data_IF_422953557554
#
_entry.id   IF_422953557554
#
_cell.length_a   1.000
_cell.length_b   1.000
_cell.length_c   1.000
_cell.angle_alpha   90.00
_cell.angle_beta   90.00
_cell.angle_gamma   90.00
#
_symmetry.space_group_name_H-M   'P 1'
#
loop_
_entity.id
_entity.type
_entity.pdbx_description
1 polymer ?
#
# COMPACT_ATOMS: atom_id res chain seq x y z
N UNK A 1 19.73 -8.38 24.53
CA UNK A 1 21.68 -7.44 24.54
C UNK A 1 20.96 -6.15 24.57
N UNK A 2 21.59 -5.39 25.94
CA UNK A 2 21.90 -4.09 25.59
C UNK A 2 22.59 -3.27 24.53
N UNK A 3 22.14 -2.80 24.26
CA UNK A 3 22.89 -1.54 22.78
C UNK A 3 24.27 -1.23 23.76
N UNK A 4 25.93 -1.04 23.28
CA UNK A 4 26.35 -0.43 23.50
C UNK A 4 26.48 0.77 23.39
N UNK A 5 27.24 1.27 24.05
CA UNK A 5 27.11 2.98 24.10
C UNK A 5 28.18 3.22 23.02
N UNK A 6 27.58 4.68 23.03
CA UNK A 6 28.91 5.40 21.37
C UNK A 6 30.40 5.13 22.19
N UNK A 7 30.56 5.44 23.34
CA UNK A 7 32.21 5.60 24.07
C UNK A 7 32.43 4.32 23.92
N UNK A 8 31.90 3.23 24.24
CA UNK A 8 32.03 2.19 24.28
C UNK A 8 32.71 1.36 22.72
N UNK A 9 32.09 1.78 21.65
CA UNK A 9 32.67 1.41 20.63
C UNK A 9 33.73 2.23 19.96
N UNK A 10 33.99 3.42 20.76
CA UNK A 10 34.84 4.38 20.11
C UNK A 10 36.20 3.70 21.05
N UNK A 11 36.21 2.92 22.19
CA UNK A 11 37.11 2.39 22.82
C UNK A 11 37.56 0.71 22.22
N UNK A 12 36.75 -0.06 21.48
CA UNK A 12 37.10 -1.24 20.64
C UNK A 12 37.41 -0.77 19.50
N UNK A 13 36.94 0.53 18.52
CA UNK A 13 37.66 0.64 17.58
C UNK A 13 39.40 1.33 17.97
N UNK A 14 39.70 1.74 18.99
CA UNK A 14 40.62 2.28 19.50
C UNK A 14 41.72 1.12 19.98
N UNK A 15 40.90 0.73 20.40
CA UNK A 15 42.10 -0.69 21.03
C UNK A 15 42.20 -1.93 19.88
N UNK A 16 41.28 -2.02 18.91
CA UNK A 16 41.82 -2.83 17.62
C UNK A 16 43.05 -1.96 16.60
N UNK A 17 42.91 -0.84 16.58
CA UNK A 17 43.83 0.29 16.02
C UNK A 17 45.48 -0.10 16.67
N UNK A 18 45.06 -0.05 18.04
CA UNK A 18 46.42 0.04 18.91
C UNK A 18 47.10 -1.37 19.34
N UNK A 19 46.35 -2.45 19.68
CA UNK A 19 46.80 -3.53 20.01
C UNK A 19 48.29 -4.75 19.56
N UNK A 20 49.08 -3.97 18.51
CA UNK A 20 50.10 -4.77 18.51
C UNK A 20 51.14 -3.19 18.02
N UNK A 21 51.70 -2.80 19.51
CA UNK A 21 52.80 -2.19 19.27
C UNK A 21 53.41 -1.07 18.61
N UNK A 22 54.71 -1.07 18.59
CA UNK A 22 54.59 0.94 18.08
C UNK A 22 55.11 1.28 17.05
N UNK A 23 54.25 0.79 16.14
CA UNK A 23 54.58 0.69 14.35
C UNK A 23 52.63 0.70 14.34
N UNK A 24 51.82 1.11 14.92
CA UNK A 24 50.56 1.41 14.65
C UNK A 24 49.83 0.36 13.62
N UNK A 25 50.23 -0.41 12.97
CA UNK A 25 49.62 -0.93 12.06
C UNK A 25 48.26 -2.15 12.04
N UNK A 26 47.39 -1.77 12.18
CA UNK A 26 45.95 -2.29 12.20
C UNK A 26 46.26 -3.63 11.50
N UNK A 27 45.89 -4.76 12.20
CA UNK A 27 45.89 -6.33 11.57
C UNK A 27 44.38 -5.91 10.94
N UNK A 28 44.29 -6.58 9.29
CA UNK A 28 42.96 -6.82 8.96
C UNK A 28 41.76 -7.53 9.54
N UNK A 29 42.43 -8.77 10.79
CA UNK A 29 41.88 -8.93 11.82
C UNK A 29 41.03 -8.42 12.77
N UNK A 30 41.72 -7.68 13.05
CA UNK A 30 41.38 -6.19 14.78
C UNK A 30 40.17 -6.05 14.15
N UNK A 31 40.21 -4.43 12.50
CA UNK A 31 38.82 -4.50 12.22
C UNK A 31 37.79 -5.68 11.73
N UNK A 32 38.06 -6.74 11.23
CA UNK A 32 37.39 -7.53 10.95
C UNK A 32 36.42 -8.31 12.23
N UNK A 33 36.89 -7.93 13.17
CA UNK A 33 36.60 -8.43 14.56
C UNK A 33 35.52 -7.03 14.72
N UNK A 34 35.77 -5.77 14.78
CA UNK A 34 34.99 -4.65 15.10
C UNK A 34 34.03 -4.72 14.13
N UNK A 35 33.67 -5.24 12.84
CA UNK A 35 32.96 -4.59 11.64
C UNK A 35 32.10 -5.50 12.08
N UNK A 36 32.48 -6.98 12.77
CA UNK A 36 31.63 -8.14 12.79
C UNK A 36 30.58 -7.75 14.33
N UNK A 37 31.04 -6.65 15.11
CA UNK A 37 30.24 -6.47 16.65
C UNK A 37 28.90 -5.43 16.64
N UNK A 38 30.01 -4.43 15.46
CA UNK A 38 28.91 -3.48 14.80
C UNK A 38 27.94 -3.90 13.68
N UNK A 39 27.88 -5.20 13.42
CA UNK A 39 26.94 -5.54 12.55
C UNK A 39 25.98 -6.26 13.21
N UNK A 40 26.00 -7.15 14.53
CA UNK A 40 25.50 -7.72 15.39
C UNK A 40 24.82 -6.35 16.09
N UNK A 41 25.25 -5.56 16.62
CA UNK A 41 24.49 -4.21 17.17
C UNK A 41 23.40 -3.46 16.10
N UNK A 42 23.32 -3.63 15.37
CA UNK A 42 22.97 -2.78 14.45
C UNK A 42 21.90 -3.80 14.13
N UNK A 43 21.61 -5.08 14.13
CA UNK A 43 20.82 -6.44 13.83
C UNK A 43 19.97 -6.40 14.93
N UNK A 44 20.33 -5.70 16.23
CA UNK A 44 19.84 -5.95 17.59
C UNK A 44 19.37 -4.53 18.22
N UNK A 45 19.40 -3.70 16.82
CA UNK A 45 18.76 -2.03 17.32
C UNK A 45 17.07 -2.40 17.01
N UNK A 46 16.55 -1.96 18.45
CA UNK A 46 15.36 -1.44 18.36
C UNK A 46 14.64 -0.52 16.71
N UNK A 47 14.41 -1.71 15.90
CA UNK A 47 13.57 -1.06 15.07
C UNK A 47 12.55 -0.04 15.50
N UNK A 48 12.49 1.36 15.05
CA UNK A 48 11.11 2.01 15.73
C UNK A 48 10.55 1.79 14.45
N UNK A 49 8.99 1.13 15.12
CA UNK A 49 8.28 0.08 14.57
C UNK A 49 7.48 1.56 13.81
N UNK A 50 7.80 2.72 13.25
CA UNK A 50 7.17 3.05 12.28
C UNK A 50 6.43 1.88 11.38
N UNK A 51 4.97 2.22 11.06
CA UNK A 51 4.41 0.62 10.02
C UNK A 51 5.38 0.73 9.24
N UNK A 52 6.47 -0.57 9.06
CA UNK A 52 6.96 -0.33 7.88
C UNK A 52 6.24 -0.15 6.58
N UNK A 53 6.64 0.46 5.74
CA UNK A 53 6.33 0.65 4.45
C UNK A 53 6.37 -0.25 3.92
N UNK A 54 5.19 -0.69 2.94
CA UNK A 54 5.94 -2.35 2.51
C UNK A 54 6.98 -2.38 1.80
N UNK A 55 7.65 -2.98 2.18
CA UNK A 55 9.24 -3.35 1.62
C UNK A 55 9.11 -3.74 0.50
N UNK A 56 7.79 -3.84 -0.57
CA UNK A 56 7.46 -4.26 -1.87
C UNK A 56 7.57 -3.23 -2.55
N UNK A 57 7.41 -1.94 -2.17
CA UNK A 57 7.12 -0.55 -3.01
C UNK A 57 6.02 -0.64 -3.98
N UNK A 58 5.15 -1.70 -3.68
CA UNK A 58 3.96 -1.68 -4.54
C UNK A 58 3.36 -0.53 -4.67
N UNK A 59 3.90 0.36 -5.46
CA UNK A 59 3.02 1.59 -5.71
C UNK A 59 2.34 1.32 -7.33
N UNK A 60 2.23 0.36 -7.50
CA UNK A 60 1.02 -0.23 -8.77
C UNK A 60 -0.25 -0.76 -7.89
N UNK A 61 -1.04 0.35 -9.00
CA UNK A 61 -2.32 -0.53 -8.43
C UNK A 61 -2.77 -1.86 -9.44
N UNK A 62 -3.88 -2.77 -8.79
CA UNK A 62 -4.46 -3.64 -9.51
C UNK A 62 -5.05 -3.75 -10.51
N UNK A 63 -5.50 -4.42 -11.66
CA UNK A 63 -5.81 -4.58 -12.48
C UNK A 63 -7.14 -5.49 -12.04
N UNK A 64 -8.23 -5.11 -12.19
CA UNK A 64 -9.59 -5.67 -12.17
C UNK A 64 -9.89 -6.56 -13.67
N UNK A 65 -9.94 -7.50 -13.56
CA UNK A 65 -10.45 -8.19 -14.90
C UNK A 65 -12.01 -7.59 -15.06
N UNK A 66 -12.14 -7.36 -16.57
CA UNK A 66 -13.60 -7.38 -16.87
C UNK A 66 -14.63 -8.44 -16.84
N UNK A 67 -15.73 -8.23 -16.06
CA UNK A 67 -16.40 -9.10 -15.76
C UNK A 67 -17.89 -8.33 -15.99
N UNK A 68 -19.67 -8.64 -16.50
CA UNK A 68 -20.12 -8.01 -16.54
C UNK A 68 -21.08 -8.13 -15.57
N UNK A 69 -20.73 -8.83 -14.04
CA UNK A 69 -20.75 -8.35 -12.92
C UNK A 69 -19.78 -8.75 -12.36
N UNK A 70 -19.90 -7.72 -11.14
CA UNK A 70 -18.62 -7.81 -10.33
C UNK A 70 -19.04 -7.65 -8.90
N UNK A 71 -18.39 -8.30 -7.54
CA UNK A 71 -18.25 -7.93 -6.41
C UNK A 71 -16.68 -7.53 -6.51
N UNK A 72 -17.01 -6.30 -5.68
CA UNK A 72 -15.62 -5.91 -4.85
C UNK A 72 -15.50 -5.91 -3.65
N UNK A 73 -14.00 -6.47 -3.13
CA UNK A 73 -13.60 -7.02 -1.98
C UNK A 73 -12.76 -5.50 -1.35
N UNK A 74 -13.00 -4.71 -0.16
CA UNK A 74 -12.99 -3.99 0.36
C UNK A 74 -11.52 -4.39 1.19
N UNK A 75 -11.15 -5.45 1.52
CA UNK A 75 -10.02 -5.75 2.29
C UNK A 75 -8.95 -5.22 1.33
N UNK A 76 -8.79 -5.69 -0.24
CA UNK A 76 -7.56 -5.66 -0.90
C UNK A 76 -7.09 -4.51 -1.54
N UNK A 77 -6.25 -4.44 -2.79
CA UNK A 77 -5.83 -3.19 -3.11
C UNK A 77 -6.62 -2.06 -3.21
N UNK A 78 -5.94 -1.17 -2.43
CA UNK A 78 -6.41 0.45 -2.35
C UNK A 78 -7.25 1.06 -3.65
N UNK A 79 -5.77 1.01 -4.55
CA UNK A 79 -6.26 1.50 -5.87
C UNK A 79 -6.54 0.67 -6.98
N UNK A 80 -7.85 0.37 -8.13
CA UNK A 80 -8.11 -0.51 -9.33
C UNK A 80 -7.97 0.28 -10.54
N UNK A 81 -7.99 -0.38 -11.45
CA UNK A 81 -7.87 0.15 -12.70
C UNK A 81 -8.99 -1.41 -13.43
N UNK A 82 -10.06 -0.89 -13.96
CA UNK A 82 -10.71 -1.79 -14.76
C UNK A 82 -10.98 -1.08 -16.10
N UNK A 83 -10.90 -2.17 -17.44
CA UNK A 83 -11.11 -1.49 -18.51
C UNK A 83 -12.62 -2.28 -18.58
N UNK A 84 -13.40 -0.94 -19.40
CA UNK A 84 -15.14 -1.46 -19.41
C UNK A 84 -15.35 -1.87 -20.47
N UNK A 85 -15.36 -3.29 -21.23
CA UNK A 85 -15.55 -3.88 -22.25
C UNK A 85 -16.74 -3.91 -22.58
N UNK A 86 -17.71 -4.12 -21.59
CA UNK A 86 -19.32 -4.02 -21.31
C UNK A 86 -20.26 -3.37 -20.37
N UNK A 87 -21.67 -3.78 -20.41
CA UNK A 87 -22.18 -3.10 -19.24
C UNK A 87 -22.25 -3.62 -18.06
N UNK A 88 -21.83 -2.95 -16.86
CA UNK A 88 -21.02 -3.32 -15.85
C UNK A 88 -22.31 -3.15 -14.34
N UNK A 89 -22.22 -4.49 -14.17
CA UNK A 89 -22.93 -4.05 -12.97
C UNK A 89 -22.21 -4.72 -11.96
N UNK A 90 -22.00 -3.71 -10.84
CA UNK A 90 -21.95 -4.19 -9.32
C UNK A 90 -22.49 -4.42 -8.60
N UNK A 91 -22.65 -5.60 -8.14
CA UNK A 91 -23.67 -6.47 -7.10
C UNK A 91 -24.23 -6.34 -5.68
N UNK A 92 -22.56 -6.34 -4.91
CA UNK A 92 -22.30 -6.53 -3.50
C UNK A 92 -20.63 -5.82 -3.34
N UNK A 93 -20.88 -5.98 -2.33
CA UNK A 93 -19.06 -5.43 -1.80
C UNK A 93 -18.50 -7.29 -0.73
N UNK A 94 -17.69 -7.30 -0.96
CA UNK A 94 -16.93 -8.52 0.22
C UNK A 94 -16.18 -7.61 1.60
N UNK A 95 -16.00 -8.22 2.47
CA UNK A 95 -15.05 -7.45 3.43
C UNK A 95 -15.53 -6.47 3.94
N UNK A 96 -16.31 -6.13 4.15
CA UNK A 96 -16.72 -4.82 5.10
C UNK A 96 -16.42 -4.66 6.10
N UNK A 97 -15.63 -3.01 6.80
CA UNK A 97 -15.38 -3.25 8.00
C UNK A 97 -15.23 -1.29 7.70
N UNK A 98 -15.70 -1.04 8.74
CA UNK A 98 -14.81 0.67 9.47
C UNK A 98 -13.57 1.19 8.93
N UNK A 99 -13.56 2.08 8.40
CA UNK A 99 -12.42 2.75 7.61
C UNK A 99 -11.69 1.99 6.66
N UNK A 100 -12.18 0.86 6.00
CA UNK A 100 -11.95 0.32 4.27
C UNK A 100 -12.53 1.02 3.55
N UNK A 101 -11.87 2.04 2.02
CA UNK A 101 -11.95 2.72 1.34
C UNK A 101 -11.42 1.79 -0.03
N UNK A 102 -11.47 2.25 -1.14
CA UNK A 102 -11.23 1.92 -2.52
C UNK A 102 -11.64 2.94 -3.63
N UNK A 103 -11.07 2.87 -4.27
CA UNK A 103 -11.01 3.79 -5.79
C UNK A 103 -10.47 3.21 -6.98
N UNK A 104 -11.61 3.06 -7.82
CA UNK A 104 -11.54 2.48 -8.91
C UNK A 104 -11.82 3.54 -10.10
N UNK A 105 -10.56 3.15 -10.86
CA UNK A 105 -10.10 3.99 -12.30
C UNK A 105 -11.45 3.04 -13.27
N UNK A 106 -12.30 3.38 -13.73
CA UNK A 106 -13.22 3.10 -14.76
C UNK A 106 -12.52 3.63 -16.16
N UNK A 107 -12.38 3.09 -17.09
CA UNK A 107 -11.76 3.29 -18.40
C UNK A 107 -12.73 2.58 -19.38
N UNK A 108 -13.38 3.26 -19.76
CA UNK A 108 -14.12 3.12 -21.02
C UNK A 108 -13.89 2.54 -22.41
N UNK A 109 -14.52 1.80 -23.18
CA UNK A 109 -14.27 1.42 -24.50
C UNK A 109 -15.00 2.20 -25.79
N UNK A 110 -14.84 2.20 -26.78
CA UNK A 110 -15.67 2.78 -28.02
C UNK A 110 -16.99 2.92 -27.59
N UNK A 111 -18.00 2.37 -26.84
CA UNK A 111 -19.05 2.49 -26.65
C UNK A 111 -19.58 3.16 -25.67
N UNK A 112 -21.19 3.58 -25.45
CA UNK A 112 -21.87 4.09 -24.11
C UNK A 112 -21.84 2.78 -23.20
N UNK A 113 -21.50 2.68 -21.88
CA UNK A 113 -21.76 1.25 -21.07
C UNK A 113 -22.79 1.88 -20.18
N UNK A 114 -23.83 1.00 -20.00
CA UNK A 114 -24.41 0.93 -18.90
C UNK A 114 -24.20 0.93 -17.65
N UNK A 115 -23.86 1.14 -16.36
CA UNK A 115 -23.51 1.30 -14.93
C UNK A 115 -24.17 0.54 -14.26
N UNK A 116 -24.73 -0.34 -13.43
CA UNK A 116 -25.57 -0.86 -12.25
C UNK A 116 -24.51 -0.97 -10.74
N UNK A 117 -25.39 -0.05 -9.82
CA UNK A 117 -24.29 0.10 -8.75
C UNK A 117 -25.73 -0.98 -7.66
N UNK A 118 -25.14 -1.15 -6.48
CA UNK A 118 -26.16 -1.57 -5.38
C UNK A 118 -26.48 -0.38 -4.53
N UNK A 119 -28.48 -1.14 -4.63
CA UNK A 119 -29.07 0.77 -4.74
C UNK A 119 -28.73 0.75 -3.03
N UNK A 120 -28.04 -0.08 -1.99
CA UNK A 120 -27.79 0.07 -0.97
C UNK A 120 -26.80 1.51 -0.90
N UNK A 121 -25.74 1.29 -1.69
CA UNK A 121 -24.37 2.70 -1.53
C UNK A 121 -24.75 3.88 -1.55
N UNK A 122 -24.64 5.22 -0.91
CA UNK A 122 -24.49 6.24 -0.51
C UNK A 122 -24.16 7.43 -1.77
N UNK A 123 -24.30 7.21 -2.84
CA UNK A 123 -23.67 8.12 -3.64
C UNK A 123 -23.75 9.92 -2.81
N UNK A 124 -22.63 10.33 -3.43
CA UNK A 124 -22.64 12.28 -2.52
C UNK A 124 -22.56 12.84 -3.67
N UNK A 125 -23.52 14.01 -3.92
CA UNK A 125 -22.94 15.16 -4.95
C UNK A 125 -23.85 14.83 -5.77
N UNK A 126 -24.45 13.46 -5.87
CA UNK A 126 -25.67 13.16 -7.45
C UNK A 126 -26.29 11.96 -6.80
N UNK A 127 -27.65 11.52 -7.82
CA UNK A 127 -27.55 9.84 -7.89
C UNK A 127 -26.67 9.36 -8.19
N UNK A 128 -26.81 7.82 -8.11
CA UNK A 128 -26.01 6.79 -8.98
C UNK A 128 -26.29 7.21 -10.37
N UNK A 129 -24.69 6.94 -10.82
CA UNK A 129 -24.71 7.07 -12.43
C UNK A 129 -25.34 5.91 -13.12
N UNK A 130 -26.25 6.24 -14.26
CA UNK A 130 -26.26 4.65 -14.91
C UNK A 130 -25.44 4.49 -16.20
N UNK A 131 -24.60 5.23 -15.87
CA UNK A 131 -23.75 4.69 -17.97
C UNK A 131 -22.42 5.92 -17.46
N UNK A 132 -21.27 5.23 -18.10
CA UNK A 132 -20.29 5.54 -18.68
C UNK A 132 -20.48 6.07 -20.48
N UNK A 133 -19.94 7.19 -20.83
CA UNK A 133 -20.10 7.32 -21.84
C UNK A 133 -18.80 6.76 -22.71
N UNK A 134 -19.09 6.91 -24.14
CA UNK A 134 -17.86 6.26 -25.01
C UNK A 134 -16.33 6.88 -24.81
N UNK A 135 -15.55 6.02 -24.57
CA UNK A 135 -13.67 6.27 -24.69
C UNK A 135 -13.66 7.40 -23.25
N UNK A 136 -15.09 6.98 -22.29
CA UNK A 136 -14.68 8.04 -21.09
C UNK A 136 -13.91 7.80 -19.91
N UNK A 137 -13.21 8.04 -19.31
CA UNK A 137 -12.58 7.94 -17.97
C UNK A 137 -13.37 8.18 -16.82
N UNK A 138 -13.77 7.08 -15.80
CA UNK A 138 -14.42 7.86 -14.42
C UNK A 138 -13.67 7.27 -13.32
N UNK A 139 -13.83 7.65 -12.00
CA UNK A 139 -13.49 7.47 -11.01
C UNK A 139 -14.64 6.74 -10.12
N UNK A 140 -14.85 5.73 -9.17
CA UNK A 140 -15.66 5.38 -8.57
C UNK A 140 -14.64 5.44 -7.50
N UNK A 141 -15.13 6.05 -6.12
CA UNK A 141 -14.55 5.82 -4.62
C UNK A 141 -15.53 5.50 -4.06
N UNK A 142 -14.92 4.42 -2.99
CA UNK A 142 -16.22 3.64 -1.92
C UNK A 142 -15.30 4.24 -0.84
N UNK A 143 -16.27 4.06 0.21
CA UNK A 143 -15.48 4.36 1.96
C UNK A 143 -16.80 3.87 2.34
N UNK A 144 -16.41 2.43 3.34
CA UNK A 144 -17.16 1.81 4.20
C UNK A 144 -16.59 2.32 5.34
N UNK A 145 -18.53 2.64 6.73
CA UNK A 145 -18.30 3.26 7.70
C UNK A 145 -18.61 2.46 8.55
N UNK A 146 -19.11 0.88 8.19
CA UNK A 146 -19.46 -0.22 9.32
C UNK A 146 -19.44 -1.60 8.64
N UNK A 147 -20.30 -2.65 8.63
CA UNK A 147 -20.23 -4.10 8.13
C UNK A 147 -21.15 -3.88 7.36
N UNK A 148 -22.27 -3.16 6.84
CA UNK A 148 -23.61 -3.59 6.36
C UNK A 148 -23.33 -2.52 4.62
N UNK A 149 -23.91 -3.02 3.75
CA UNK A 149 -23.60 -2.42 1.97
C UNK A 149 -24.54 -0.89 2.58
N UNK A 150 -25.28 -0.53 3.32
CA UNK A 150 -25.58 0.45 3.77
C UNK A 150 -24.54 1.72 4.53
N UNK A 151 -23.86 1.07 5.04
CA UNK A 151 -22.33 1.71 5.50
C UNK A 151 -21.64 2.50 4.83
N UNK A 152 -21.77 2.34 2.86
CA UNK A 152 -21.23 2.45 1.92
C UNK A 152 -21.26 3.76 1.10
N UNK A 153 -20.49 5.06 1.65
CA UNK A 153 -20.52 5.95 0.46
C UNK A 153 -19.93 6.22 -0.23
N UNK A 154 -20.46 6.17 -1.46
CA UNK A 154 -19.43 5.98 -3.17
C UNK A 154 -19.55 8.24 -3.44
N UNK A 155 -18.69 7.95 -4.07
CA UNK A 155 -18.44 8.83 -5.04
C UNK A 155 -17.90 9.12 -6.28
N UNK A 156 -18.54 9.29 -7.29
CA UNK A 156 -18.25 9.04 -8.74
C UNK A 156 -17.94 10.47 -9.37
N UNK A 157 -17.05 10.81 -10.40
CA UNK A 157 -17.17 11.42 -11.61
C UNK A 157 -16.32 10.43 -12.64
N UNK A 158 -16.64 11.79 -13.76
CA UNK A 158 -16.31 10.82 -15.12
C UNK A 158 -15.50 12.23 -15.97
N UNK A 159 -14.74 11.83 -16.82
CA UNK A 159 -14.22 13.18 -17.66
C UNK A 159 -15.49 13.95 -18.59
N UNK A 160 -15.61 14.94 -18.73
CA UNK A 160 -16.19 15.82 -19.77
C UNK A 160 -16.05 15.37 -21.31
#
# INVERSE_FOLDING_TARGET
>A
MALKDFDQLVDEINQAVHTDGPQGKTTADGLNSVLQSLAKELTDLPQQVAPTPDSTGSTTYSVLPYAPIITLDLAGAALHSLAVAGNLTFTETTNKAATRSKVIRLVGDGNARTLTFPPAWVFVGAAAPTGLAAGMTAILTLTCFGSTEEDIVAGYAAQL
#
